data_IF_182074248470
#
_entry.id   IF_182074248470
#
_cell.length_a   1.000
_cell.length_b   1.000
_cell.length_c   1.000
_cell.angle_alpha   90.00
_cell.angle_beta   90.00
_cell.angle_gamma   90.00
#
_symmetry.space_group_name_H-M   'P 1'
#
loop_
_entity.id
_entity.type
_entity.pdbx_description
1 polymer ?
#
# COMPACT_ATOMS: atom_id res chain seq x y z
N UNK A 1 11.79 -20.16 2.48
CA UNK A 1 11.24 -18.64 1.81
C UNK A 1 10.71 -17.88 2.46
N UNK A 2 10.79 -16.53 3.30
CA UNK A 2 9.47 -15.96 3.65
C UNK A 2 8.92 -14.84 2.61
N UNK A 3 7.34 -14.74 2.44
CA UNK A 3 6.70 -13.83 1.78
C UNK A 3 6.83 -12.60 2.05
N UNK A 4 7.26 -11.41 1.78
CA UNK A 4 6.72 -10.04 2.29
C UNK A 4 6.39 -9.34 1.25
N UNK A 5 4.96 -9.09 1.60
CA UNK A 5 4.18 -7.74 0.94
C UNK A 5 3.92 -6.44 1.46
N UNK A 6 3.60 -5.53 0.54
CA UNK A 6 3.03 -4.11 0.93
C UNK A 6 1.81 -3.44 0.83
N UNK A 7 1.25 -2.76 1.64
CA UNK A 7 0.34 -2.03 1.72
C UNK A 7 0.19 -1.09 2.36
N UNK A 8 -0.09 0.16 1.64
CA UNK A 8 -0.16 1.75 2.16
C UNK A 8 -0.94 2.48 0.98
N UNK A 9 -1.06 3.76 1.74
CA UNK A 9 -1.57 5.25 1.13
C UNK A 9 -0.93 4.99 -0.36
N UNK A 10 -1.83 5.59 -1.43
CA UNK A 10 -0.72 6.18 -3.02
C UNK A 10 -0.20 7.72 -2.76
N UNK A 11 0.72 7.83 -2.04
CA UNK A 11 1.11 8.69 -1.48
C UNK A 11 2.76 8.49 -1.61
N UNK A 12 3.66 9.40 -2.14
CA UNK A 12 5.40 9.09 -2.12
C UNK A 12 5.58 9.34 -0.68
N UNK A 13 6.49 7.91 -0.45
CA UNK A 13 6.77 8.10 1.14
C UNK A 13 8.00 9.04 1.40
N UNK A 14 8.00 9.89 2.63
CA UNK A 14 8.70 11.02 3.18
C UNK A 14 10.20 10.37 3.03
N UNK A 15 11.13 11.34 3.21
CA UNK A 15 12.40 11.11 3.97
C UNK A 15 12.41 9.99 5.28
N UNK A 16 11.56 10.16 6.25
CA UNK A 16 11.89 9.20 7.24
C UNK A 16 10.91 8.35 7.11
N UNK A 17 10.18 8.08 6.50
CA UNK A 17 9.64 6.53 6.11
C UNK A 17 10.41 5.84 5.29
N UNK A 18 11.29 6.19 4.13
CA UNK A 18 12.36 5.97 3.86
C UNK A 18 13.16 5.37 4.83
N UNK A 19 13.75 5.68 5.44
CA UNK A 19 14.54 6.19 6.19
C UNK A 19 14.39 4.52 7.58
N UNK A 20 13.12 4.97 7.68
CA UNK A 20 12.48 3.68 8.18
C UNK A 20 12.30 2.18 7.64
N UNK A 21 11.73 2.69 6.21
CA UNK A 21 11.79 1.06 5.74
C UNK A 21 13.04 0.79 5.24
N UNK A 22 14.42 1.44 5.22
CA UNK A 22 15.94 0.35 4.80
C UNK A 22 16.04 -0.28 5.78
N UNK A 23 15.95 0.54 7.21
CA UNK A 23 16.37 0.04 8.58
C UNK A 23 15.40 -1.34 8.90
N UNK A 24 14.26 -1.16 8.34
CA UNK A 24 13.27 -2.63 8.28
C UNK A 24 14.02 -3.80 7.69
N UNK A 25 13.99 -3.12 6.60
CA UNK A 25 14.30 -4.38 5.55
C UNK A 25 15.72 -4.57 5.51
N UNK A 26 16.75 -3.99 6.26
CA UNK A 26 17.86 -4.53 6.49
C UNK A 26 17.74 -5.44 7.79
N UNK A 27 16.60 -4.88 8.50
CA UNK A 27 16.60 -5.91 9.96
C UNK A 27 16.13 -7.30 9.47
N UNK A 28 14.91 -7.48 8.63
CA UNK A 28 14.33 -8.67 7.66
C UNK A 28 15.41 -9.30 7.10
N UNK A 29 16.32 -8.78 6.37
CA UNK A 29 17.39 -9.36 5.53
C UNK A 29 18.38 -9.71 6.89
N UNK A 30 18.99 -9.60 7.87
CA UNK A 30 19.51 -10.61 8.87
C UNK A 30 18.92 -11.80 9.44
N UNK A 31 17.56 -11.58 9.28
CA UNK A 31 16.99 -12.55 10.16
C UNK A 31 16.81 -13.53 9.48
N UNK A 32 16.18 -13.40 8.03
CA UNK A 32 15.72 -14.15 7.05
C UNK A 32 16.57 -14.90 6.20
N UNK A 33 17.02 -15.73 5.77
CA UNK A 33 18.23 -15.89 4.75
C UNK A 33 17.49 -16.05 3.58
N UNK A 34 16.31 -16.04 2.65
CA UNK A 34 15.45 -16.25 1.72
C UNK A 34 14.22 -15.31 1.77
N UNK A 35 13.77 -14.07 1.17
CA UNK A 35 12.96 -13.52 1.19
C UNK A 35 12.29 -13.32 -0.35
N UNK A 36 11.25 -13.26 -0.63
CA UNK A 36 10.14 -12.77 -1.88
C UNK A 36 9.70 -11.67 -1.66
N UNK A 37 9.77 -10.53 -2.35
CA UNK A 37 9.38 -9.27 -1.77
C UNK A 37 8.35 -9.53 -2.50
N UNK A 38 6.78 -9.49 -2.52
CA UNK A 38 5.69 -9.35 -3.44
C UNK A 38 4.96 -7.99 -3.42
N UNK A 39 4.70 -7.90 -5.21
CA UNK A 39 4.14 -6.43 -5.29
C UNK A 39 3.26 -6.83 -6.05
N UNK A 40 2.03 -5.87 -6.53
CA UNK A 40 0.63 -5.60 -7.27
C UNK A 40 1.19 -4.18 -8.17
N UNK A 41 1.49 -4.43 -9.14
CA UNK A 41 0.51 -2.93 -10.02
C UNK A 41 1.64 -1.81 -9.39
N UNK A 42 2.95 -1.43 -10.67
CA UNK A 42 4.28 -0.46 -10.48
C UNK A 42 2.94 1.01 -10.95
N UNK A 43 1.75 0.66 -10.27
CA UNK A 43 1.78 2.35 -10.38
C UNK A 43 1.49 3.65 -9.57
N UNK A 44 1.44 3.00 -8.33
CA UNK A 44 1.83 4.17 -7.30
C UNK A 44 3.02 4.78 -6.95
N UNK A 45 2.92 5.94 -6.72
CA UNK A 45 4.67 6.30 -5.84
C UNK A 45 4.94 5.59 -5.01
N UNK A 46 3.76 5.27 -3.94
CA UNK A 46 4.04 4.29 -3.12
C UNK A 46 5.13 3.30 -3.35
N UNK A 47 4.60 2.31 -4.50
CA UNK A 47 4.70 1.21 -4.53
C UNK A 47 6.56 1.36 -5.12
N UNK A 48 6.51 2.29 -6.36
CA UNK A 48 7.07 2.81 -6.86
C UNK A 48 8.61 2.83 -5.71
N UNK A 49 8.33 3.31 -4.80
CA UNK A 49 9.11 3.81 -3.70
C UNK A 49 9.63 2.52 -2.96
N UNK A 50 8.42 1.16 -2.72
CA UNK A 50 8.94 -0.10 -2.16
C UNK A 50 9.69 -0.41 -3.35
N UNK A 51 9.93 -0.60 -4.12
CA UNK A 51 10.51 -1.35 -5.25
C UNK A 51 11.97 -0.68 -5.12
N UNK A 52 12.19 0.39 -5.81
CA UNK A 52 13.57 1.08 -5.42
C UNK A 52 14.43 0.46 -4.15
N UNK A 53 13.69 0.36 -2.95
CA UNK A 53 14.16 -0.05 -1.59
C UNK A 53 14.83 -0.99 -1.94
N UNK A 54 13.74 -2.26 -2.62
CA UNK A 54 13.42 -3.57 -2.28
C UNK A 54 15.21 -3.83 -3.26
N UNK A 55 15.30 -2.78 -4.47
CA UNK A 55 16.59 -3.20 -5.65
C UNK A 55 17.70 -2.41 -4.72
N UNK A 56 17.69 -1.83 -4.10
CA UNK A 56 18.76 -1.25 -3.97
C UNK A 56 19.04 -2.34 -2.68
N UNK A 57 18.20 -2.75 -1.81
CA UNK A 57 18.62 -4.00 -0.90
C UNK A 57 19.29 -5.14 -1.27
N UNK A 58 18.50 -6.06 -2.50
CA UNK A 58 19.06 -6.94 -3.32
C UNK A 58 21.07 -6.43 -3.79
N UNK A 59 21.00 -5.04 -4.14
CA UNK A 59 22.29 -4.59 -4.44
C UNK A 59 23.00 -4.91 -3.50
N UNK A 60 22.78 -4.27 -2.21
CA UNK A 60 23.48 -3.77 -1.14
C UNK A 60 24.27 -5.41 -0.33
N UNK A 61 23.00 -6.66 -0.62
CA UNK A 61 23.09 -8.01 -0.20
C UNK A 61 23.23 -8.99 -1.04
N UNK A 62 24.29 -9.08 -2.34
CA UNK A 62 24.40 -9.68 -3.36
C UNK A 62 24.46 -11.17 -3.10
N UNK A 63 25.04 -11.54 -1.77
CA UNK A 63 25.35 -13.17 -1.56
C UNK A 63 23.53 -13.29 -0.46
N UNK A 64 22.56 -12.70 -0.47
CA UNK A 64 21.18 -12.94 0.17
C UNK A 64 20.63 -13.46 -1.11
N UNK A 65 19.81 -14.22 -0.97
CA UNK A 65 18.59 -15.33 -1.74
C UNK A 65 17.21 -14.02 -1.36
N UNK A 66 17.07 -13.05 -2.21
CA UNK A 66 16.37 -12.03 -2.40
C UNK A 66 15.67 -11.88 -3.79
N UNK A 67 14.31 -12.08 -4.17
CA UNK A 67 13.25 -12.14 -5.07
C UNK A 67 12.47 -11.48 -5.16
N UNK A 68 12.11 -10.35 -5.99
CA UNK A 68 10.36 -9.68 -6.44
C UNK A 68 9.74 -10.38 -7.51
N UNK A 69 9.09 -10.85 -7.03
CA UNK A 69 7.40 -11.13 -7.49
C UNK A 69 6.67 -9.80 -7.71
N UNK A 70 6.18 -10.42 -8.60
CA UNK A 70 4.67 -9.34 -9.36
C UNK A 70 3.90 -10.27 -9.65
N UNK A 71 2.61 -9.90 -8.46
CA UNK A 71 1.24 -10.63 -8.69
C UNK A 71 0.45 -9.71 -9.86
N UNK A 72 0.43 -9.74 -10.70
CA UNK A 72 -0.24 -9.17 -12.19
C UNK A 72 -1.90 -10.03 -12.63
N UNK A 73 -2.14 -9.70 -13.04
CA UNK A 73 -3.88 -9.96 -14.16
C UNK A 73 -3.23 -10.51 -14.94
N UNK A 74 -3.62 -11.81 -15.56
CA UNK A 74 -3.30 -12.60 -16.69
C UNK A 74 -3.54 -11.60 -18.19
N UNK A 75 -4.69 -10.85 -17.56
CA UNK A 75 -5.41 -10.02 -19.14
C UNK A 75 -3.96 -8.83 -19.01
N UNK A 76 -4.09 -8.16 -17.90
CA UNK A 76 -2.96 -7.17 -17.52
C UNK A 76 -1.42 -7.53 -18.68
N UNK A 77 -1.07 -8.46 -18.03
CA UNK A 77 0.25 -9.47 -18.14
C UNK A 77 -0.02 -9.24 -19.75
N UNK A 78 -0.55 -9.97 -20.59
CA UNK A 78 -1.17 -10.22 -22.03
C UNK A 78 -1.00 -9.01 -22.93
N UNK A 79 -1.66 -8.38 -22.40
CA UNK A 79 -2.03 -7.03 -22.87
C UNK A 79 -0.53 -6.24 -23.15
N UNK A 80 0.51 -6.09 -21.82
CA UNK A 80 1.62 -5.63 -21.68
C UNK A 80 2.61 -6.51 -22.71
N UNK A 81 2.70 -7.55 -22.51
CA UNK A 81 3.59 -8.77 -23.27
C UNK A 81 3.22 -8.30 -25.38
N UNK A 82 2.20 -8.21 -25.11
CA UNK A 82 2.15 -7.54 -26.96
C UNK A 82 2.32 -6.33 -27.04
N UNK A 83 2.14 -5.43 -26.02
CA UNK A 83 2.32 -3.76 -26.45
C UNK A 83 4.07 -3.86 -26.20
N UNK A 84 4.59 -4.56 -25.74
CA UNK A 84 5.77 -4.64 -25.54
C UNK A 84 6.87 -4.92 -26.62
N UNK A 85 6.21 -5.89 -27.90
CA UNK A 85 7.16 -7.20 -28.43
C UNK A 85 6.56 -5.58 -30.16
N UNK A 86 4.94 -5.37 -29.98
CA UNK A 86 4.75 -4.13 -31.15
C UNK A 86 5.78 -2.74 -30.55
N UNK A 87 6.44 -2.95 -29.75
CA UNK A 87 7.12 -1.56 -29.80
C UNK A 87 9.09 -2.27 -30.01
N UNK A 88 9.04 -3.45 -29.88
CA UNK A 88 10.49 -4.22 -30.36
C UNK A 88 11.39 -3.84 -29.32
N UNK A 89 10.91 -4.24 -27.98
CA UNK A 89 11.71 -3.54 -26.52
C UNK A 89 12.34 -5.28 -26.26
N UNK A 90 13.38 -4.83 -26.21
CA UNK A 90 14.33 -6.47 -25.64
C UNK A 90 14.05 -6.46 -23.81
N UNK A 91 13.73 -8.00 -24.11
CA UNK A 91 13.51 -8.47 -22.60
C UNK A 91 14.35 -7.57 -21.25
N UNK A 92 15.33 -6.93 -21.32
CA UNK A 92 16.07 -5.97 -20.79
C UNK A 92 15.58 -4.61 -20.29
N UNK A 93 14.87 -4.46 -21.76
CA UNK A 93 14.07 -2.54 -21.44
C UNK A 93 13.33 -3.10 -21.04
N UNK A 94 12.56 -4.08 -21.43
CA UNK A 94 10.95 -4.35 -20.66
C UNK A 94 11.12 -4.62 -19.48
N UNK A 95 11.90 -5.46 -18.76
CA UNK A 95 12.00 -5.62 -17.10
C UNK A 95 12.29 -3.74 -16.77
N UNK A 96 13.64 -3.47 -17.34
CA UNK A 96 13.76 -1.89 -16.56
C UNK A 96 12.75 -0.95 -16.87
N UNK A 97 11.75 -0.79 -17.38
CA UNK A 97 10.77 0.04 -17.81
C UNK A 97 9.29 -0.64 -17.51
N UNK A 98 9.08 -1.30 -16.72
CA UNK A 98 7.97 -1.86 -16.38
C UNK A 98 8.30 -2.88 -14.86
N UNK A 99 8.82 -3.95 -14.21
CA UNK A 99 8.93 -4.91 -13.13
C UNK A 99 10.01 -5.02 -13.00
N UNK A 100 11.24 -5.05 -12.76
CA UNK A 100 12.46 -5.30 -12.37
C UNK A 100 11.84 -6.54 -10.84
N UNK A 101 10.85 -7.16 -11.86
CA UNK A 101 10.51 -8.47 -10.86
C UNK A 101 10.98 -9.70 -11.68
N UNK A 102 11.77 -10.62 -10.40
CA UNK A 102 12.27 -12.16 -11.11
C UNK A 102 11.77 -12.93 -11.39
N UNK A 103 10.08 -12.84 -11.14
CA UNK A 103 8.87 -13.16 -11.32
C UNK A 103 7.59 -12.93 -11.40
N UNK A 104 6.36 -13.52 -12.05
CA UNK A 104 5.49 -12.99 -12.45
C UNK A 104 4.26 -14.67 -11.71
N UNK A 105 3.75 -13.55 -11.13
CA UNK A 105 2.44 -14.89 -10.57
C UNK A 105 1.11 -14.14 -11.50
N UNK A 106 0.67 -14.76 -12.11
CA UNK A 106 -1.16 -14.57 -12.26
C UNK A 106 -2.21 -15.08 -11.66
N UNK A 107 -2.59 -14.27 -11.20
CA UNK A 107 -3.77 -14.32 -10.27
C UNK A 107 -5.15 -13.42 -10.83
N UNK A 108 -6.26 -13.75 -11.39
CA UNK A 108 -7.60 -13.28 -11.56
C UNK A 108 -8.40 -12.72 -10.63
N UNK A 109 -8.40 -12.73 -9.45
CA UNK A 109 -9.05 -12.09 -8.65
C UNK A 109 -8.57 -11.29 -7.26
N UNK A 110 -8.91 -10.07 -7.33
CA UNK A 110 -8.17 -9.43 -5.57
C UNK A 110 -7.43 -9.65 -5.41
N UNK A 111 -6.55 -9.46 -6.15
CA UNK A 111 -4.85 -9.80 -6.23
C UNK A 111 -4.45 -9.39 -4.49
N UNK A 112 -4.24 -8.28 -4.11
CA UNK A 112 -4.13 -7.29 -3.26
C UNK A 112 -4.41 -8.28 -1.64
N UNK A 113 -5.79 -8.83 -1.85
CA UNK A 113 -6.00 -9.65 -0.81
C UNK A 113 -5.66 -10.91 -0.55
N UNK A 114 -5.13 -11.12 -1.72
CA UNK A 114 -4.70 -12.67 -2.03
C UNK A 114 -2.98 -12.72 -1.25
N UNK A 115 -2.39 -11.65 -1.71
CA UNK A 115 -0.94 -11.86 -1.54
C UNK A 115 -1.18 -11.49 0.00
N UNK A 116 -1.74 -10.14 0.47
CA UNK A 116 -1.79 -10.08 2.37
C UNK A 116 -2.41 -11.04 2.80
N UNK A 117 -3.34 -12.23 2.42
CA UNK A 117 -3.62 -13.20 3.09
C UNK A 117 -2.48 -14.45 3.41
N UNK A 118 -1.53 -14.39 2.40
CA UNK A 118 -0.44 -15.64 2.41
C UNK A 118 1.23 -15.02 2.52
N UNK A 119 1.20 -13.85 2.72
CA UNK A 119 2.73 -13.59 3.63
C UNK A 119 2.89 -13.70 4.97
N UNK A 120 4.08 -13.56 5.08
CA UNK A 120 4.70 -13.92 6.40
C UNK A 120 4.98 -12.41 6.90
N UNK A 121 5.36 -11.30 6.17
CA UNK A 121 5.43 -9.79 6.48
C UNK A 121 4.69 -9.62 5.69
N UNK A 122 4.05 -8.01 6.63
CA UNK A 122 3.21 -7.08 6.11
C UNK A 122 4.19 -5.67 6.38
N UNK A 123 4.65 -5.30 5.35
CA UNK A 123 5.27 -3.55 5.73
C UNK A 123 4.21 -2.55 5.75
N UNK A 124 4.12 -1.39 6.32
CA UNK A 124 2.28 -0.97 5.85
C UNK A 124 3.04 0.69 5.76
N UNK A 125 2.31 1.34 5.24
CA UNK A 125 2.59 2.73 5.05
C UNK A 125 0.75 3.52 5.21
N UNK A 126 0.09 3.48 6.49
CA UNK A 126 -0.70 4.20 6.39
C UNK A 126 -0.96 4.46 7.97
N UNK A 127 -1.91 5.39 7.80
CA UNK A 127 -2.44 5.98 9.01
C UNK A 127 -3.97 5.58 9.74
N UNK A 128 -3.90 5.00 11.54
CA UNK A 128 -4.86 4.70 11.97
C UNK A 128 -5.88 5.82 11.86
N UNK A 129 -5.73 6.92 12.09
CA UNK A 129 -6.49 8.37 12.45
C UNK A 129 -6.98 8.91 10.44
N UNK A 130 -6.85 8.17 9.52
CA UNK A 130 -7.32 8.66 8.09
C UNK A 130 -8.61 7.17 7.82
N UNK A 131 -9.73 6.90 7.51
CA UNK A 131 -10.43 6.04 6.70
C UNK A 131 -9.86 6.18 5.38
N UNK A 132 -9.01 4.62 5.67
CA UNK A 132 -9.02 4.18 4.06
C UNK A 132 -9.00 2.76 4.24
N UNK A 133 -9.14 1.80 3.06
CA UNK A 133 -9.52 0.54 2.40
C UNK A 133 -8.65 -0.39 3.04
N UNK A 134 -7.15 0.19 3.43
CA UNK A 134 -5.60 -0.25 3.35
C UNK A 134 -5.82 -0.94 4.60
N UNK A 135 -6.13 0.03 5.90
CA UNK A 135 -6.21 -0.31 7.31
C UNK A 135 -7.55 -1.62 7.34
N UNK A 136 -8.58 -1.42 6.50
CA UNK A 136 -10.02 -2.72 6.65
C UNK A 136 -8.91 -4.10 6.30
N UNK A 137 -7.99 -3.77 5.54
CA UNK A 137 -7.00 -5.14 4.65
C UNK A 137 -6.62 -5.45 5.52
N UNK A 138 -5.29 -4.61 6.61
CA UNK A 138 -4.70 -5.12 7.30
C UNK A 138 -5.59 -5.83 8.91
N UNK A 139 -6.63 -5.53 8.66
CA UNK A 139 -7.18 -6.25 9.96
C UNK A 139 -7.59 -7.28 9.43
N UNK A 140 -8.28 -7.32 8.20
CA UNK A 140 -8.84 -8.80 7.73
C UNK A 140 -7.77 -9.88 7.75
N UNK A 141 -6.42 -8.70 7.35
CA UNK A 141 -5.41 -9.91 6.98
C UNK A 141 -4.93 -10.73 8.69
N UNK A 142 -4.77 -10.02 9.72
CA UNK A 142 -4.90 -10.27 10.95
C UNK A 142 -5.55 -11.08 11.51
N UNK A 143 -6.97 -11.18 11.47
CA UNK A 143 -7.51 -12.21 11.72
C UNK A 143 -7.97 -13.44 10.81
N UNK A 144 -6.90 -13.67 9.86
CA UNK A 144 -7.40 -14.63 9.04
C UNK A 144 -5.75 -15.40 9.25
N UNK A 145 -4.43 -14.66 9.48
CA UNK A 145 -3.54 -15.15 9.68
C UNK A 145 -2.83 -13.92 10.87
N UNK A 146 -2.70 -15.07 12.06
CA UNK A 146 -2.78 -14.39 13.53
C UNK A 146 -0.85 -14.52 13.76
N UNK A 147 -0.50 -14.85 12.93
CA UNK A 147 1.26 -15.25 12.48
C UNK A 147 2.08 -14.19 11.95
N UNK A 148 1.02 -13.68 11.11
CA UNK A 148 1.45 -12.09 10.47
C UNK A 148 2.03 -11.28 11.36
N UNK A 149 3.48 -10.83 11.02
CA UNK A 149 3.87 -9.95 11.22
C UNK A 149 4.03 -8.95 10.13
N UNK A 150 3.43 -7.73 11.21
CA UNK A 150 3.29 -6.12 10.78
C UNK A 150 3.96 -4.98 11.16
N UNK A 151 4.88 -4.78 9.83
CA UNK A 151 5.50 -3.37 10.32
C UNK A 151 5.24 -2.34 9.76
N UNK A 152 4.84 -1.29 10.69
CA UNK A 152 4.97 -0.17 10.41
C UNK A 152 5.54 0.57 9.97
N UNK A 153 6.23 1.44 8.83
CA UNK A 153 6.88 2.40 8.54
C UNK A 153 6.15 4.07 8.43
N UNK A 154 4.71 4.05 9.25
CA UNK A 154 4.15 5.39 9.36
C UNK A 154 4.63 6.40 10.02
N UNK A 155 4.77 8.10 9.62
CA UNK A 155 5.75 8.70 10.76
C UNK A 155 4.57 9.40 11.17
N UNK A 156 5.36 9.63 12.67
CA UNK A 156 4.28 10.49 13.56
C UNK A 156 4.01 11.74 13.12
N UNK A 157 4.67 12.38 12.82
CA UNK A 157 4.58 13.99 11.99
C UNK A 157 3.36 13.93 11.05
N UNK A 158 3.17 13.11 10.15
CA UNK A 158 2.17 12.35 9.03
C UNK A 158 0.60 12.21 9.80
N UNK A 159 0.77 12.00 11.00
CA UNK A 159 -0.13 11.55 11.36
C UNK A 159 -1.28 12.80 12.08
N UNK A 160 0.01 13.49 12.30
CA UNK A 160 -0.23 14.58 13.21
C UNK A 160 -0.63 15.56 12.45
N UNK A 161 -0.13 15.80 11.54
CA UNK A 161 -0.66 16.43 10.14
C UNK A 161 -2.06 16.26 9.42
N UNK A 162 -2.17 14.60 9.71
CA UNK A 162 -3.68 14.18 9.16
C UNK A 162 -4.65 14.86 9.77
N UNK A 163 -4.37 15.40 11.61
CA UNK A 163 -5.61 15.41 12.57
C UNK A 163 -5.99 16.77 12.12
N UNK A 164 -4.57 17.57 12.21
CA UNK A 164 -4.85 19.02 11.45
C UNK A 164 -5.79 19.52 10.08
N UNK A 165 -5.74 18.63 9.47
CA UNK A 165 -6.11 18.79 7.91
C UNK A 165 -7.46 18.09 8.15
N UNK A 166 -8.06 17.39 9.13
CA UNK A 166 -9.30 16.80 9.50
C UNK A 166 -9.41 17.78 10.08
N UNK A 167 -9.28 18.79 11.12
CA UNK A 167 -9.43 19.93 11.75
C UNK A 167 -10.23 21.21 11.33
N UNK A 168 -9.34 21.36 9.68
CA UNK A 168 -10.04 22.15 8.40
C UNK A 168 -11.38 21.15 7.74
N UNK A 169 -11.87 20.42 7.82
CA UNK A 169 -13.18 20.22 7.41
C UNK A 169 -14.15 20.99 8.24
N UNK A 170 -15.40 20.97 6.76
CA UNK A 170 -16.29 21.05 7.44
C UNK A 170 -16.89 20.28 8.36
N UNK A 171 -17.83 20.84 9.51
CA UNK A 171 -18.57 20.28 10.87
C UNK A 171 -19.13 18.65 10.12
N UNK A 172 -19.82 18.31 8.83
CA UNK A 172 -20.00 17.82 8.45
C UNK A 172 -19.45 16.63 8.37
N UNK A 173 -18.57 16.59 7.52
CA UNK A 173 -17.32 16.16 7.29
C UNK A 173 -16.40 15.57 8.65
N UNK A 174 -16.11 16.51 9.01
CA UNK A 174 -15.07 16.06 10.30
C UNK A 174 -16.11 15.17 11.08
N UNK A 175 -17.86 15.37 11.36
CA UNK A 175 -18.39 14.40 12.03
C UNK A 175 -18.72 13.11 11.80
N UNK A 176 -19.04 13.09 10.46
CA UNK A 176 -18.99 11.78 9.79
C UNK A 176 -17.60 10.90 9.74
N UNK A 177 -16.65 11.66 9.33
CA UNK A 177 -14.99 11.10 9.63
C UNK A 177 -14.91 10.45 11.06
N UNK A 178 -14.92 11.49 12.07
CA UNK A 178 -14.80 11.22 13.19
C UNK A 178 -15.26 9.92 14.22
N UNK A 179 -16.68 10.10 13.86
CA UNK A 179 -17.85 9.19 13.76
C UNK A 179 -17.67 7.42 13.23
N UNK A 180 -17.08 7.40 12.31
CA UNK A 180 -16.45 6.26 11.49
C UNK A 180 -15.09 5.64 12.36
N UNK A 181 -14.22 6.41 12.69
CA UNK A 181 -12.98 6.22 13.16
C UNK A 181 -13.73 5.28 14.56
N UNK A 182 -14.16 6.02 15.53
CA UNK A 182 -14.65 5.61 16.44
C UNK A 182 -15.45 4.76 16.67
N UNK A 183 -16.04 3.49 14.98
CA UNK A 183 -16.42 2.63 15.48
C UNK A 183 -17.91 2.65 14.69
N UNK A 184 -18.55 3.93 14.31
CA UNK A 184 -19.74 3.76 13.80
C UNK A 184 -20.40 3.08 12.61
N UNK A 185 -21.34 2.62 12.22
CA UNK A 185 -21.78 2.17 10.61
C UNK A 185 -22.27 3.34 9.76
N UNK A 186 -22.00 3.09 8.72
CA UNK A 186 -22.30 3.90 7.34
C UNK A 186 -23.74 3.43 7.12
N UNK A 187 -24.47 3.26 7.87
CA UNK A 187 -25.80 2.61 7.55
C UNK A 187 -26.43 3.70 9.70
N UNK A 188 -25.65 3.37 10.62
CA UNK A 188 -25.85 3.91 11.67
C UNK A 188 -26.28 5.83 11.71
N UNK A 189 -24.87 5.83 10.53
CA UNK A 189 -24.09 7.51 10.56
C UNK A 189 -25.64 7.84 9.37
N UNK A 190 -25.70 7.03 8.75
CA UNK A 190 -27.25 7.22 7.76
C UNK A 190 -28.80 7.83 8.12
N UNK A 191 -28.93 7.15 9.10
CA UNK A 191 -29.59 7.36 9.96
C UNK A 191 -29.79 8.76 11.00
N UNK A 192 -28.72 8.53 11.70
CA UNK A 192 -28.63 9.97 12.52
C UNK A 192 -28.80 10.94 11.73
N UNK A 193 -28.50 10.99 10.73
CA UNK A 193 -28.17 12.48 9.66
C UNK A 193 -29.79 12.78 8.85
N UNK A 194 -30.31 11.34 8.47
CA UNK A 194 -31.69 11.69 7.50
C UNK A 194 -30.92 11.57 6.04
N UNK A 195 -29.90 10.80 5.98
CA UNK A 195 -29.32 10.19 4.73
C UNK A 195 -29.52 9.08 4.43
N UNK A 196 -28.76 8.61 3.25
CA UNK A 196 -28.63 7.30 3.00
C UNK A 196 -27.03 6.77 2.95
N UNK A 197 -26.55 5.55 3.11
CA UNK A 197 -25.20 5.09 3.44
C UNK A 197 -24.81 5.21 2.17
N UNK A 198 -25.10 5.01 1.19
CA UNK A 198 -24.24 5.60 -0.32
C UNK A 198 -23.93 7.25 -0.09
N UNK A 199 -24.92 7.69 0.46
CA UNK A 199 -24.75 9.84 0.59
C UNK A 199 -23.42 9.69 2.12
N UNK A 200 -23.23 8.78 2.91
CA UNK A 200 -22.11 8.92 3.74
C UNK A 200 -20.91 8.50 3.09
N UNK A 201 -20.81 7.38 2.68
CA UNK A 201 -19.92 7.05 1.99
C UNK A 201 -18.99 7.89 0.70
N UNK A 202 -20.13 8.49 -0.21
CA UNK A 202 -19.60 9.77 -0.70
C UNK A 202 -19.09 11.33 -0.06
N UNK A 203 -19.76 11.68 1.37
CA UNK A 203 -19.10 12.63 2.30
C UNK A 203 -17.69 11.77 2.74
N UNK A 204 -17.64 11.13 2.98
CA UNK A 204 -16.28 10.33 3.53
C UNK A 204 -15.09 9.99 2.53
N UNK A 205 -15.73 10.23 1.53
CA UNK A 205 -14.75 10.06 -0.22
C UNK A 205 -14.30 11.38 -0.52
N UNK A 206 -14.80 12.01 -0.28
CA UNK A 206 -14.64 13.71 -0.16
C UNK A 206 -14.14 14.11 0.79
N UNK A 207 -13.74 13.89 1.57
CA UNK A 207 -13.12 14.14 3.21
C UNK A 207 -11.12 13.59 2.85
N UNK A 208 -12.05 12.49 2.24
CA UNK A 208 -10.38 11.65 2.52
C UNK A 208 -9.40 11.96 1.33
N UNK A 209 -9.75 12.40 0.26
CA UNK A 209 -9.68 13.19 -0.87
C UNK A 209 -9.07 14.35 -0.58
N UNK A 210 -9.69 15.09 -0.17
CA UNK A 210 -9.28 16.15 0.35
C UNK A 210 -8.10 16.63 1.36
N UNK A 211 -8.01 15.25 2.31
CA UNK A 211 -6.62 15.18 2.97
C UNK A 211 -5.65 14.64 2.04
N UNK A 212 -5.88 13.96 1.47
CA UNK A 212 -4.83 12.93 0.40
C UNK A 212 -4.17 13.96 -0.72
N UNK A 213 -4.92 15.00 -1.18
CA UNK A 213 -4.50 16.09 -2.40
C UNK A 213 -3.41 16.81 -1.54
N UNK A 214 -3.88 17.60 0.08
CA UNK A 214 -3.09 18.10 0.50
C UNK A 214 -1.93 17.83 0.94
N UNK A 215 -2.00 16.07 1.82
CA UNK A 215 -0.83 15.55 1.81
C UNK A 215 0.56 15.60 0.45
N UNK A 216 -0.60 15.44 -0.17
CA UNK A 216 0.61 15.40 -1.57
C UNK A 216 1.25 16.24 -2.09
N UNK A 217 0.29 17.55 -2.07
CA UNK A 217 1.31 18.76 -2.11
C UNK A 217 2.34 19.47 -1.30
N UNK A 218 2.11 18.64 -0.30
CA UNK A 218 3.35 19.10 1.07
C UNK A 218 4.53 17.74 1.03
N UNK A 219 4.38 16.86 0.27
CA UNK A 219 5.31 15.82 0.49
C UNK A 219 6.22 15.67 -1.17
N UNK A 220 5.79 16.67 -1.89
CA UNK A 220 6.62 16.91 -3.51
C UNK A 220 8.11 17.70 -2.97
#
# INVERSE_FOLDING_TARGET
MVKVCFIGISLRLEHAAIERLRSELDVLAQQEPEIEFWFHGFHSDFIKSMLEEVVSLKKRKPNQHIEIVDAVDPIELDAFKKKAQEMELSEEEQYDRQLRADHYIAHSQRIDRWMVNGCDYLITYTYENLLDTENTTIKLARAKNPNLKVISISVPSTAERIEELKAQLDDRKKFVVDSLLDGASYSSLGRTLGITSNRVHQIVGKATRLIYRQLKEELK
#
